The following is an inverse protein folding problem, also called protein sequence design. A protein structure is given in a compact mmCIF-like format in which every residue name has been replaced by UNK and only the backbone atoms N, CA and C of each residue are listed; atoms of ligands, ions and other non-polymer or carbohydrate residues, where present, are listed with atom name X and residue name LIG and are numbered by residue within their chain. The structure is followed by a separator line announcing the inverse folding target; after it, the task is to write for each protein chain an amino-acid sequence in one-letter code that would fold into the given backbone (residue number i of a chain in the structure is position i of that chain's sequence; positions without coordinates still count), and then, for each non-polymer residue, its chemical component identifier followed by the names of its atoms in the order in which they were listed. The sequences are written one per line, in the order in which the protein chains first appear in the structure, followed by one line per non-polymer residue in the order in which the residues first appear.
data_IF_716951426454
#
_entry.id   IF_716951426454
#
_cell.length_a   1.000
_cell.length_b   1.000
_cell.length_c   1.000
_cell.angle_alpha   90.00
_cell.angle_beta   90.00
_cell.angle_gamma   90.00
#
_symmetry.space_group_name_H-M   'P 1'
#
loop_
_entity.id
_entity.type
_entity.pdbx_description
1 polymer ?
#
# COMPACT_ATOMS: atom_id res chain seq x y z
N UNK A 1 134.78 31.07 26.80
CA UNK A 1 134.41 31.06 28.13
C UNK A 1 134.13 31.94 28.83
N UNK A 2 135.28 32.67 28.94
CA UNK A 2 135.90 33.96 29.90
C UNK A 2 134.15 35.04 29.15
N UNK A 3 134.31 35.68 28.12
CA UNK A 3 133.64 36.86 27.00
C UNK A 3 131.58 36.20 27.59
N UNK A 4 131.17 35.18 27.63
CA UNK A 4 130.29 35.12 28.16
C UNK A 4 129.96 35.01 29.03
N UNK A 5 130.31 35.23 30.60
CA UNK A 5 130.50 35.40 31.79
C UNK A 5 130.51 36.51 31.98
N UNK A 6 131.57 37.42 31.20
CA UNK A 6 131.91 38.76 31.81
C UNK A 6 130.16 39.99 30.94
N UNK A 7 129.97 39.15 29.66
CA UNK A 7 128.57 40.17 29.08
C UNK A 7 127.28 39.57 29.50
N UNK A 8 127.52 38.26 30.35
CA UNK A 8 125.79 38.17 30.95
C UNK A 8 126.33 38.92 32.46
N UNK A 9 127.44 39.08 32.97
CA UNK A 9 127.57 40.11 34.13
C UNK A 9 127.44 41.40 34.04
N UNK A 10 127.54 41.95 32.82
CA UNK A 10 127.40 43.38 32.30
C UNK A 10 126.13 43.27 32.04
N UNK A 11 125.23 42.79 31.56
CA UNK A 11 124.09 42.64 31.60
C UNK A 11 122.81 42.31 32.41
N UNK A 12 123.42 41.96 33.27
CA UNK A 12 123.09 41.23 34.90
C UNK A 12 121.71 42.06 35.52
N UNK A 13 122.21 43.49 35.65
CA UNK A 13 121.29 44.66 36.42
C UNK A 13 120.52 44.71 34.71
N UNK A 14 120.49 44.93 33.84
CA UNK A 14 119.28 45.24 32.77
C UNK A 14 118.58 43.79 32.36
N UNK A 15 119.09 43.05 32.88
CA UNK A 15 118.01 41.35 32.53
C UNK A 15 117.14 41.13 33.68
N UNK A 16 117.39 41.60 35.43
CA UNK A 16 116.62 41.75 36.67
C UNK A 16 115.77 42.80 36.57
N UNK A 17 116.18 44.36 36.11
CA UNK A 17 115.19 44.90 35.87
C UNK A 17 114.56 44.68 35.06
N UNK A 18 114.18 44.14 33.42
CA UNK A 18 113.81 43.45 32.46
C UNK A 18 112.68 42.38 33.29
N UNK A 19 113.32 41.00 34.32
CA UNK A 19 112.76 40.30 35.02
C UNK A 19 111.20 41.03 35.17
N UNK A 20 111.90 41.39 36.22
CA UNK A 20 111.29 42.45 37.68
C UNK A 20 110.02 43.07 36.92
N UNK A 21 110.06 43.93 35.54
CA UNK A 21 109.15 44.53 34.78
C UNK A 21 107.66 43.42 33.97
N UNK A 22 108.18 42.49 33.95
CA UNK A 22 107.64 41.00 33.36
C UNK A 22 106.60 40.67 34.47
N UNK A 23 107.68 40.47 35.58
CA UNK A 23 106.43 39.74 36.75
C UNK A 23 105.41 40.78 37.27
N UNK A 24 106.10 42.25 37.73
CA UNK A 24 104.84 43.28 38.23
C UNK A 24 103.70 43.70 36.98
N UNK A 25 104.01 43.01 35.81
CA UNK A 25 103.13 43.27 34.01
C UNK A 25 102.43 41.98 34.53
N UNK A 26 103.07 40.82 34.94
CA UNK A 26 102.18 39.83 34.83
C UNK A 26 101.03 39.58 36.56
N UNK A 27 101.42 40.40 37.55
CA UNK A 27 100.57 40.39 38.49
C UNK A 27 99.47 41.19 38.11
N UNK A 28 99.84 42.65 37.27
CA UNK A 28 99.01 43.62 37.15
C UNK A 28 97.87 42.77 36.72
N UNK A 29 98.46 41.89 35.40
CA UNK A 29 96.94 41.12 34.31
C UNK A 29 96.59 39.90 34.77
N UNK A 30 97.00 39.57 35.93
CA UNK A 30 96.67 37.63 36.44
C UNK A 30 95.04 37.67 36.42
N UNK A 31 94.39 39.05 37.05
CA UNK A 31 93.01 38.45 37.14
C UNK A 31 92.49 39.07 35.73
N UNK A 32 92.96 39.96 34.86
CA UNK A 32 92.37 40.33 33.23
C UNK A 32 92.41 39.00 32.58
N UNK A 33 93.52 38.43 32.69
CA UNK A 33 93.92 37.25 31.65
C UNK A 33 92.95 35.65 32.45
N UNK A 34 93.07 35.67 34.41
CA UNK A 34 92.10 34.34 34.40
C UNK A 34 90.66 34.35 34.42
N UNK A 35 90.15 35.98 34.27
CA UNK A 35 88.59 36.17 34.10
C UNK A 35 88.36 35.91 32.30
N UNK A 36 89.11 36.33 31.65
CA UNK A 36 89.42 36.04 29.78
C UNK A 36 89.36 34.44 29.36
N UNK A 37 90.10 33.99 30.21
CA UNK A 37 90.36 31.96 30.47
C UNK A 37 89.01 31.93 31.11
N UNK A 38 88.14 32.02 31.84
CA UNK A 38 87.01 31.63 32.09
C UNK A 38 86.23 32.02 31.45
N UNK A 39 85.95 32.70 30.68
CA UNK A 39 84.97 33.35 30.06
C UNK A 39 84.77 32.35 28.65
N UNK A 40 86.22 32.25 28.00
CA UNK A 40 86.30 31.43 26.90
C UNK A 40 86.01 30.10 26.88
N UNK A 41 86.38 29.84 28.41
CA UNK A 41 85.99 28.34 29.11
C UNK A 41 84.51 27.77 29.04
N UNK A 42 83.75 29.25 29.43
CA UNK A 42 81.90 29.25 29.77
C UNK A 42 81.69 28.87 28.46
N UNK A 43 82.00 29.92 27.70
CA UNK A 43 81.43 29.92 25.96
C UNK A 43 81.77 28.69 25.29
N UNK A 44 82.94 27.94 25.67
CA UNK A 44 83.03 26.80 24.86
C UNK A 44 82.60 25.85 25.13
N UNK A 45 82.31 25.64 26.71
CA UNK A 45 81.39 24.72 27.12
C UNK A 45 80.46 24.75 27.11
N UNK A 46 79.51 26.19 27.07
CA UNK A 46 77.96 26.09 27.05
C UNK A 46 77.78 25.96 25.27
N UNK A 47 78.47 26.62 23.92
CA UNK A 47 78.37 25.63 22.88
C UNK A 47 78.55 24.77 22.19
N UNK A 48 79.28 23.69 23.62
CA UNK A 48 79.55 22.41 22.81
C UNK A 48 78.15 21.54 23.22
N UNK A 49 77.68 22.10 24.83
CA UNK A 49 76.29 21.47 25.45
C UNK A 49 75.24 21.88 23.81
N UNK A 50 75.33 22.94 23.34
CA UNK A 50 74.08 23.76 22.71
C UNK A 50 74.17 22.91 21.65
N UNK A 51 75.43 22.51 20.60
CA UNK A 51 75.77 21.39 19.66
C UNK A 51 74.78 20.86 20.10
N UNK A 52 75.42 19.65 21.14
CA UNK A 52 74.79 18.38 21.14
C UNK A 52 73.25 18.10 21.87
N UNK A 53 72.73 18.95 22.39
CA UNK A 53 71.19 18.97 22.16
C UNK A 53 70.59 19.29 20.79
N UNK A 54 71.40 20.44 20.11
CA UNK A 54 70.33 20.85 18.82
C UNK A 54 70.51 19.41 18.29
N UNK A 55 72.02 18.94 17.81
CA UNK A 55 72.00 17.62 17.25
C UNK A 55 71.11 16.21 17.53
N UNK A 56 70.27 15.91 18.62
CA UNK A 56 69.68 15.13 19.15
C UNK A 56 68.31 15.69 19.38
N UNK A 57 68.12 17.29 19.32
CA UNK A 57 66.71 17.53 18.62
C UNK A 57 66.40 17.85 17.26
N UNK A 58 67.12 17.51 16.61
CA UNK A 58 67.40 17.61 15.10
C UNK A 58 66.99 15.89 14.89
N UNK A 59 67.56 14.84 15.19
CA UNK A 59 67.47 13.98 15.16
C UNK A 59 65.83 13.32 15.31
N UNK A 60 66.02 13.67 16.59
CA UNK A 60 63.79 13.37 17.57
C UNK A 60 62.86 14.33 16.34
N UNK A 61 63.21 15.09 15.66
CA UNK A 61 62.40 15.23 15.21
C UNK A 61 62.16 14.92 13.94
N UNK A 62 63.43 14.54 13.15
CA UNK A 62 63.57 13.40 11.86
C UNK A 62 62.66 11.84 12.34
N UNK A 63 63.03 11.44 13.10
CA UNK A 63 62.54 10.22 13.68
C UNK A 63 60.80 10.80 13.56
N UNK A 64 60.54 11.28 14.51
CA UNK A 64 59.18 11.85 14.87
C UNK A 64 58.55 12.38 13.08
N UNK A 65 58.89 13.19 12.19
CA UNK A 65 58.57 13.30 10.92
C UNK A 65 58.21 11.89 10.41
N UNK A 66 59.18 11.50 10.18
CA UNK A 66 59.47 10.02 9.95
C UNK A 66 57.98 8.90 9.93
N UNK A 67 58.07 8.89 11.00
CA UNK A 67 56.89 8.26 11.97
C UNK A 67 55.86 8.86 11.56
N UNK A 68 55.43 9.89 11.70
CA UNK A 68 54.04 10.57 10.92
C UNK A 68 53.26 9.83 9.94
N UNK A 69 54.35 10.14 9.16
CA UNK A 69 54.40 9.93 7.50
C UNK A 69 54.29 8.22 7.48
N UNK A 70 54.50 7.47 7.88
CA UNK A 70 54.36 6.25 7.47
C UNK A 70 53.44 6.00 8.51
N UNK A 71 52.50 6.31 9.61
CA UNK A 71 51.48 6.26 9.86
C UNK A 71 50.18 6.88 8.81
N UNK A 72 50.43 7.58 8.72
CA UNK A 72 49.11 8.28 7.40
C UNK A 72 49.63 7.73 6.19
N UNK A 73 50.76 7.41 5.81
CA UNK A 73 50.44 6.22 4.51
C UNK A 73 50.18 4.75 5.01
N UNK A 74 50.22 3.85 6.10
CA UNK A 74 49.58 3.02 6.74
C UNK A 74 48.11 3.31 6.91
N UNK A 75 47.39 4.44 7.34
CA UNK A 75 46.15 4.51 7.03
C UNK A 75 45.62 4.93 5.72
N UNK A 76 46.41 5.68 5.01
CA UNK A 76 45.58 5.63 3.58
C UNK A 76 45.92 4.76 2.57
N UNK A 77 46.27 3.81 3.10
CA UNK A 77 46.48 2.13 2.68
C UNK A 77 45.33 1.29 3.22
N UNK A 78 44.88 1.69 3.90
CA UNK A 78 43.55 0.99 4.42
C UNK A 78 42.61 1.36 4.44
N UNK A 79 42.30 3.01 4.57
CA UNK A 79 41.20 3.73 3.20
C UNK A 79 40.93 3.11 2.18
N UNK A 80 41.73 3.41 1.54
CA UNK A 80 42.48 2.64 0.07
C UNK A 80 41.54 1.39 -0.74
N UNK A 81 42.39 0.25 0.59
CA UNK A 81 41.58 -0.98 0.53
C UNK A 81 40.26 -1.01 0.63
N UNK A 82 39.32 -0.53 1.54
CA UNK A 82 38.08 -0.52 2.28
C UNK A 82 37.52 0.21 1.27
N UNK A 83 38.05 1.36 0.15
CA UNK A 83 37.05 2.04 -0.18
C UNK A 83 36.98 0.70 -1.95
N UNK A 84 38.48 0.28 -2.39
CA UNK A 84 38.35 -0.92 -3.10
C UNK A 84 37.03 -2.06 -2.68
N UNK A 85 36.49 -2.62 -1.66
CA UNK A 85 36.04 -3.64 -1.10
C UNK A 85 34.61 -3.07 -1.63
N UNK A 86 34.38 -1.75 -1.06
CA UNK A 86 33.02 -1.26 -1.04
C UNK A 86 32.48 -1.14 -2.31
N UNK A 87 33.28 -0.63 -3.11
CA UNK A 87 33.01 -0.52 -4.90
C UNK A 87 32.61 -1.58 -5.26
N UNK A 88 33.58 -2.76 -5.28
CA UNK A 88 33.84 -4.46 -5.76
C UNK A 88 32.11 -4.82 -4.68
N UNK A 89 31.71 -4.54 -3.34
CA UNK A 89 30.28 -4.90 -2.70
C UNK A 89 29.14 -4.05 -3.71
N UNK A 90 29.23 -2.88 -4.01
CA UNK A 90 28.49 -2.61 -4.33
C UNK A 90 27.88 -3.09 -6.33
N UNK A 91 29.55 -2.99 -7.02
CA UNK A 91 28.84 -4.16 -8.38
C UNK A 91 28.57 -5.41 -8.15
N UNK A 92 28.66 -6.35 -7.14
CA UNK A 92 28.10 -7.46 -7.23
C UNK A 92 26.40 -7.20 -6.81
N UNK A 93 26.32 -6.35 -5.91
CA UNK A 93 24.81 -5.91 -5.19
C UNK A 93 24.12 -5.67 -6.31
N UNK A 94 24.47 -4.40 -7.47
CA UNK A 94 23.47 -4.16 -8.83
C UNK A 94 23.67 -5.38 -9.33
N UNK A 95 24.65 -5.94 -9.65
CA UNK A 95 23.97 -7.71 -10.50
C UNK A 95 23.22 -9.16 -9.65
N UNK A 96 23.40 -8.46 -8.45
CA UNK A 96 22.49 -9.36 -7.53
C UNK A 96 20.83 -8.82 -7.76
N UNK A 97 20.77 -7.64 -7.56
CA UNK A 97 19.63 -7.13 -8.28
C UNK A 97 18.80 -7.21 -9.39
N UNK A 98 19.62 -7.17 -10.33
CA UNK A 98 19.30 -7.47 -11.91
C UNK A 98 19.21 -9.11 -12.09
N UNK A 99 19.79 -9.83 -11.06
CA UNK A 99 19.44 -11.37 -11.49
C UNK A 99 18.41 -11.89 -10.83
N UNK A 100 17.87 -11.13 -9.43
CA UNK A 100 16.73 -11.49 -8.58
C UNK A 100 15.70 -10.81 -9.16
N UNK A 101 15.55 -9.29 -9.77
CA UNK A 101 14.46 -9.08 -10.54
C UNK A 101 13.77 -9.98 -12.04
N UNK A 102 15.05 -10.38 -12.75
CA UNK A 102 15.28 -11.30 -13.88
C UNK A 102 13.94 -12.30 -13.19
N UNK A 103 14.83 -12.73 -12.14
CA UNK A 103 14.16 -14.46 -11.62
C UNK A 103 12.70 -14.73 -10.66
N UNK A 104 12.70 -13.10 -10.18
CA UNK A 104 11.32 -12.45 -9.26
C UNK A 104 9.94 -12.41 -10.81
N UNK A 105 10.60 -11.98 -11.91
CA UNK A 105 9.66 -11.52 -13.05
C UNK A 105 9.80 -13.00 -13.85
N UNK A 106 10.24 -13.27 -14.23
CA UNK A 106 10.10 -15.11 -14.62
C UNK A 106 9.18 -15.51 -14.22
N UNK A 107 9.47 -15.72 -12.42
CA UNK A 107 8.60 -16.80 -11.38
C UNK A 107 7.10 -16.14 -11.67
N UNK A 108 7.23 -14.92 -11.32
CA UNK A 108 5.61 -14.40 -11.50
C UNK A 108 5.26 -14.67 -12.76
N UNK A 109 5.79 -14.65 -13.81
CA UNK A 109 5.03 -14.87 -15.43
C UNK A 109 4.64 -15.90 -15.27
N UNK A 110 5.22 -17.49 -14.71
CA UNK A 110 5.34 -18.62 -14.71
C UNK A 110 4.34 -19.48 -14.02
N UNK A 111 4.42 -18.95 -12.75
CA UNK A 111 3.42 -19.68 -11.80
C UNK A 111 2.36 -18.80 -11.26
N UNK A 112 2.51 -17.57 -11.34
CA UNK A 112 1.60 -16.90 -10.45
C UNK A 112 0.13 -15.96 -11.77
N UNK A 113 0.89 -15.76 -12.91
CA UNK A 113 0.28 -14.66 -14.08
C UNK A 113 0.18 -15.43 -15.27
N UNK A 114 -0.47 -16.83 -15.36
CA UNK A 114 -0.48 -17.36 -16.48
C UNK A 114 -1.11 -16.86 -17.71
N UNK A 115 -0.55 -16.44 -18.55
CA UNK A 115 -1.43 -15.65 -19.38
C UNK A 115 -2.76 -16.44 -20.18
N UNK A 116 -1.99 -17.79 -20.60
CA UNK A 116 -3.07 -18.78 -21.39
C UNK A 116 -4.01 -18.94 -20.51
N UNK A 117 -4.16 -19.42 -19.15
CA UNK A 117 -4.95 -19.49 -18.12
C UNK A 117 -6.28 -18.36 -18.25
N UNK A 118 -5.51 -17.17 -17.66
CA UNK A 118 -6.39 -15.90 -18.00
C UNK A 118 -7.08 -15.97 -19.40
N UNK A 119 -6.49 -15.84 -20.17
CA UNK A 119 -7.02 -15.85 -21.27
C UNK A 119 -7.99 -16.46 -22.38
N UNK A 120 -7.91 -18.74 -21.36
CA UNK A 120 -8.92 -19.63 -21.66
C UNK A 120 -10.33 -18.69 -20.58
N UNK A 121 -10.23 -18.54 -19.39
CA UNK A 121 -11.15 -17.89 -18.78
C UNK A 121 -12.28 -16.51 -19.14
N UNK A 122 -11.70 -16.07 -19.82
CA UNK A 122 -12.05 -14.55 -19.91
C UNK A 122 -12.28 -14.93 -21.31
N UNK A 123 -12.51 -15.98 -22.69
CA UNK A 123 -13.34 -16.08 -23.07
C UNK A 123 -14.26 -16.93 -22.76
N UNK A 124 -14.21 -17.64 -21.66
CA UNK A 124 -15.40 -18.27 -21.15
C UNK A 124 -16.42 -17.31 -20.73
N UNK A 125 -15.87 -16.66 -19.66
CA UNK A 125 -17.13 -15.93 -19.27
C UNK A 125 -17.88 -14.98 -20.85
N UNK A 126 -17.17 -14.58 -21.30
CA UNK A 126 -17.37 -14.02 -22.95
C UNK A 126 -18.63 -14.70 -23.33
N UNK A 127 -18.47 -16.19 -23.58
CA UNK A 127 -19.19 -17.07 -24.26
C UNK A 127 -20.66 -16.74 -22.88
N UNK A 128 -20.44 -16.99 -21.98
CA UNK A 128 -21.38 -17.17 -21.03
C UNK A 128 -22.30 -16.42 -20.56
N UNK A 129 -21.69 -14.88 -20.94
CA UNK A 129 -22.35 -13.30 -20.70
C UNK A 129 -23.17 -13.45 -22.15
N UNK A 130 -22.64 -13.98 -23.25
CA UNK A 130 -23.44 -13.51 -24.63
C UNK A 130 -24.87 -15.25 -24.34
N UNK A 131 -24.27 -16.13 -23.99
CA UNK A 131 -25.84 -16.71 -23.60
C UNK A 131 -26.44 -16.48 -22.54
N UNK A 132 -26.37 -15.73 -21.68
CA UNK A 132 -27.15 -14.83 -20.42
C UNK A 132 -27.73 -14.03 -21.40
N UNK A 133 -27.04 -13.10 -22.44
CA UNK A 133 -28.00 -12.40 -22.93
C UNK A 133 -28.92 -12.92 -23.95
N UNK A 134 -28.18 -14.01 -24.91
CA UNK A 134 -29.23 -14.74 -25.79
C UNK A 134 -30.90 -15.31 -24.56
N UNK A 135 -30.34 -15.49 -23.35
CA UNK A 135 -31.73 -16.11 -22.87
C UNK A 135 -32.56 -14.95 -22.55
N UNK A 136 -31.94 -13.56 -21.78
CA UNK A 136 -32.66 -12.37 -21.03
C UNK A 136 -33.40 -12.15 -22.56
N UNK A 137 -33.09 -12.18 -23.85
CA UNK A 137 -34.03 -11.27 -25.01
C UNK A 137 -34.67 -12.80 -25.73
N UNK A 138 -34.32 -13.36 -25.36
CA UNK A 138 -35.72 -14.72 -25.20
C UNK A 138 -36.83 -14.45 -24.56
N UNK A 139 -36.50 -14.22 -22.81
CA UNK A 139 -37.67 -14.22 -21.69
C UNK A 139 -38.25 -12.87 -22.73
N UNK A 140 -37.55 -12.12 -22.75
CA UNK A 140 -38.25 -10.60 -22.85
C UNK A 140 -39.18 -10.55 -24.36
N UNK A 141 -38.94 -11.70 -25.32
CA UNK A 141 -40.19 -11.74 -26.31
C UNK A 141 -41.04 -12.80 -25.78
N UNK A 142 -40.37 -13.92 -25.07
CA UNK A 142 -41.71 -14.34 -24.32
C UNK A 142 -42.83 -13.54 -23.38
N UNK A 143 -42.27 -12.56 -22.70
CA UNK A 143 -43.05 -11.90 -21.90
C UNK A 143 -44.21 -10.82 -22.76
N UNK A 144 -43.13 -10.34 -23.96
CA UNK A 144 -44.14 -9.14 -24.55
C UNK A 144 -45.08 -9.84 -25.61
N UNK A 145 -44.87 -11.16 -25.80
CA UNK A 145 -46.17 -12.03 -26.35
C UNK A 145 -47.16 -12.72 -25.55
N UNK A 146 -46.80 -13.04 -24.62
CA UNK A 146 -47.78 -12.70 -23.31
C UNK A 146 -48.56 -12.02 -23.01
N UNK A 147 -48.24 -10.85 -22.94
CA UNK A 147 -48.75 -9.42 -22.41
C UNK A 147 -49.78 -9.07 -23.64
N UNK A 148 -48.89 -8.68 -24.96
CA UNK A 148 -49.90 -9.03 -26.11
C UNK A 148 -51.32 -10.06 -26.01
N UNK A 149 -50.97 -10.99 -25.70
CA UNK A 149 -52.00 -12.18 -25.58
C UNK A 149 -52.47 -11.83 -24.59
N UNK A 150 -52.64 -11.49 -23.30
CA UNK A 150 -53.71 -11.38 -22.68
C UNK A 150 -54.06 -9.26 -22.66
N UNK A 151 -53.62 -8.51 -23.21
CA UNK A 151 -53.91 -7.50 -23.77
C UNK A 151 -55.48 -7.80 -24.96
N UNK A 152 -54.83 -8.64 -25.41
CA UNK A 152 -56.01 -9.28 -26.84
C UNK A 152 -57.14 -9.85 -26.20
N UNK A 153 -56.73 -10.64 -25.12
CA UNK A 153 -57.78 -11.60 -24.30
C UNK A 153 -58.85 -10.50 -23.31
N UNK A 154 -58.10 -9.88 -22.93
CA UNK A 154 -59.09 -8.52 -21.93
C UNK A 154 -60.04 -7.89 -23.08
N UNK A 155 -59.02 -7.18 -23.92
CA UNK A 155 -60.07 -6.36 -25.00
C UNK A 155 -61.32 -7.25 -25.43
N UNK A 156 -61.16 -8.37 -26.08
CA UNK A 156 -62.12 -9.60 -26.29
C UNK A 156 -63.24 -9.49 -25.10
N UNK A 157 -63.01 -9.80 -24.02
CA UNK A 157 -63.54 -9.80 -22.38
C UNK A 157 -64.45 -8.37 -22.59
N UNK A 158 -63.57 -7.19 -22.82
CA UNK A 158 -64.52 -5.93 -22.93
C UNK A 158 -65.62 -6.33 -23.69
N UNK A 159 -65.05 -6.46 -25.22
CA UNK A 159 -66.23 -6.34 -26.02
C UNK A 159 -67.45 -7.51 -25.82
N UNK A 160 -66.95 -9.04 -25.03
CA UNK A 160 -68.23 -9.44 -25.05
C UNK A 160 -69.56 -8.53 -23.49
N UNK A 161 -68.97 -8.36 -22.65
CA UNK A 161 -69.19 -7.52 -22.02
C UNK A 161 -70.11 -5.65 -22.01
N UNK A 162 -69.43 -5.44 -23.22
CA UNK A 162 -69.97 -4.05 -24.23
C UNK A 162 -71.36 -4.95 -25.09
N UNK A 163 -70.92 -5.83 -25.78
CA UNK A 163 -72.08 -6.28 -27.08
C UNK A 163 -73.18 -6.80 -26.56
N UNK A 164 -73.45 -7.82 -25.14
CA UNK A 164 -74.01 -8.97 -24.46
C UNK A 164 -75.35 -7.73 -24.40
N UNK A 165 -75.25 -7.04 -24.20
CA UNK A 165 -76.39 -5.71 -24.24
C UNK A 165 -77.19 -4.56 -25.35
N UNK A 166 -76.83 -5.25 -26.03
CA UNK A 166 -76.74 -4.75 -27.75
C UNK A 166 -77.48 -5.10 -28.58
N UNK A 167 -78.32 -6.01 -27.87
CA UNK A 167 -79.23 -6.55 -29.05
C UNK A 167 -80.69 -6.19 -29.52
N UNK A 168 -80.56 -4.94 -29.28
CA UNK A 168 -82.02 -3.83 -29.88
C UNK A 168 -80.69 -3.05 -30.99
N UNK A 169 -79.11 -3.09 -31.18
CA UNK A 169 -78.81 -2.39 -32.75
C UNK A 169 -78.72 -3.77 -33.69
N UNK A 170 -79.08 -4.95 -33.59
CA UNK A 170 -79.17 -6.09 -34.62
C UNK A 170 -80.46 -6.11 -35.48
N UNK A 171 -79.46 -6.29 -36.93
CA UNK A 171 -80.69 -6.27 -37.30
C UNK A 171 -81.67 -7.54 -37.74
N UNK A 172 -83.07 -7.08 -37.65
CA UNK A 172 -84.61 -7.82 -38.28
C UNK A 172 -84.56 -7.97 -39.45
N UNK A 173 -85.46 -9.32 -39.79
CA UNK A 173 -85.78 -9.64 -40.97
C UNK A 173 -86.50 -8.74 -41.57
N UNK A 174 -87.27 -7.37 -41.07
CA UNK A 174 -87.86 -6.03 -41.71
C UNK A 174 -86.88 -5.05 -41.40
N UNK A 175 -85.97 -5.07 -40.85
CA UNK A 175 -85.16 -3.43 -40.74
C UNK A 175 -83.61 -3.86 -40.61
N UNK A 176 -82.50 -3.22 -40.91
CA UNK A 176 -81.23 -3.62 -40.81
C UNK A 176 -81.03 -3.05 -39.80
N UNK A 177 -80.03 -3.70 -39.10
CA UNK A 177 -79.49 -3.00 -37.36
C UNK A 177 -78.17 -1.79 -38.03
N UNK A 178 -77.99 -1.29 -37.08
CA UNK A 178 -77.05 0.09 -37.34
C UNK A 178 -75.70 -1.08 -37.44
N UNK A 179 -75.00 -1.82 -37.32
CA UNK A 179 -73.92 -2.38 -37.39
C UNK A 179 -73.71 -3.14 -38.88
N UNK A 180 -75.42 -3.21 -39.94
CA UNK A 180 -75.15 -4.19 -40.90
C UNK A 180 -76.40 -2.89 -42.05
N UNK A 181 -75.71 -1.55 -41.79
CA UNK A 181 -76.61 -1.01 -42.74
C UNK A 181 -76.51 -1.15 -44.24
N UNK A 182 -77.41 -0.87 -45.15
CA UNK A 182 -76.60 -1.37 -46.90
C UNK A 182 -76.22 -0.57 -47.53
N UNK A 183 -75.76 0.92 -47.10
CA UNK A 183 -75.27 2.00 -47.48
C UNK A 183 -74.03 2.24 -46.60
N UNK A 184 -73.50 1.38 -45.77
CA UNK A 184 -71.94 1.82 -45.44
C UNK A 184 -71.30 1.92 -46.26
N UNK A 185 -70.20 3.23 -46.32
CA UNK A 185 -69.25 3.55 -46.96
C UNK A 185 -67.76 2.50 -47.39
N UNK A 186 -67.55 1.65 -45.44
CA UNK A 186 -66.75 1.06 -45.58
C UNK A 186 -66.48 -0.46 -44.98
N UNK A 187 -68.00 -0.92 -46.00
CA UNK A 187 -68.85 -2.23 -45.33
C UNK A 187 -69.06 -2.28 -43.78
N UNK A 188 -69.32 -3.82 -43.45
CA UNK A 188 -69.82 -4.40 -41.94
C UNK A 188 -68.70 -3.88 -41.18
N UNK A 189 -68.97 -2.86 -40.45
CA UNK A 189 -67.90 -2.91 -38.74
C UNK A 189 -67.56 -4.16 -38.11
N UNK A 190 -66.06 -4.48 -38.50
CA UNK A 190 -65.84 -5.63 -37.88
C UNK A 190 -64.75 -5.41 -36.79
N UNK A 191 -64.88 -6.46 -35.84
CA UNK A 191 -64.01 -6.17 -34.78
C UNK A 191 -63.26 -7.83 -34.40
N UNK A 192 -62.10 -7.86 -34.23
CA UNK A 192 -61.10 -9.23 -34.44
C UNK A 192 -61.39 -10.13 -35.54
N UNK A 193 -61.12 -9.27 -36.98
CA UNK A 193 -61.54 -10.08 -38.43
C UNK A 193 -63.13 -10.39 -38.07
N UNK A 194 -64.16 -10.07 -37.21
CA UNK A 194 -65.93 -10.63 -37.41
C UNK A 194 -66.64 -9.58 -37.13
N UNK A 195 -67.71 -9.79 -37.87
CA UNK A 195 -68.59 -8.44 -38.10
C UNK A 195 -69.06 -8.38 -36.81
N UNK A 196 -69.05 -6.79 -36.19
CA UNK A 196 -69.60 -6.68 -35.04
C UNK A 196 -71.28 -7.06 -34.70
N UNK A 197 -71.95 -7.24 -35.67
CA UNK A 197 -73.78 -7.63 -35.59
C UNK A 197 -73.55 -9.21 -34.95
N UNK A 198 -72.46 -10.09 -35.93
CA UNK A 198 -72.41 -11.99 -35.16
C UNK A 198 -71.89 -11.44 -33.77
N UNK A 199 -70.87 -10.57 -33.38
CA UNK A 199 -70.58 -10.46 -31.57
C UNK A 199 -71.50 -10.41 -31.34
N UNK A 200 -72.49 -9.37 -31.19
CA UNK A 200 -73.63 -9.09 -30.65
C UNK A 200 -74.50 -10.29 -30.23
N UNK A 201 -75.26 -10.89 -31.90
CA UNK A 201 -75.99 -11.96 -31.95
C UNK A 201 -75.34 -13.24 -30.91
N UNK A 202 -73.94 -13.69 -30.70
CA UNK A 202 -73.69 -14.80 -30.22
C UNK A 202 -73.70 -14.41 -28.59
N UNK A 203 -73.04 -13.63 -28.22
CA UNK A 203 -72.75 -12.93 -27.25
C UNK A 203 -74.36 -12.47 -26.36
N UNK A 204 -75.14 -11.94 -27.18
CA UNK A 204 -76.48 -12.05 -26.36
C UNK A 204 -77.04 -13.41 -26.42
N UNK A 205 -77.25 -14.32 -27.21
CA UNK A 205 -77.94 -15.44 -27.07
C UNK A 205 -77.12 -16.53 -26.16
N UNK A 206 -75.83 -16.54 -25.98
CA UNK A 206 -75.04 -16.80 -24.88
C UNK A 206 -75.31 -16.30 -23.24
N UNK A 207 -75.95 -15.27 -23.20
CA UNK A 207 -75.82 -14.55 -22.16
C UNK A 207 -77.28 -14.73 -21.54
N UNK A 208 -78.52 -14.92 -22.48
CA UNK A 208 -80.12 -15.08 -22.68
C UNK A 208 -80.15 -16.71 -21.95
N UNK A 209 -78.87 -17.41 -23.14
CA UNK A 209 -79.00 -19.10 -22.41
C UNK A 209 -78.70 -19.32 -21.30
N UNK A 210 -77.32 -19.01 -20.29
CA UNK A 210 -77.14 -18.13 -19.30
C UNK A 210 -77.94 -18.24 -18.37
N UNK A 211 -78.74 -17.18 -18.78
CA UNK A 211 -80.06 -16.78 -18.00
C UNK A 211 -80.87 -17.62 -17.68
N UNK A 212 -81.30 -17.90 -19.08
CA UNK A 212 -82.39 -19.49 -18.72
C UNK A 212 -82.16 -20.46 -17.81
N UNK A 213 -80.97 -20.95 -18.11
CA UNK A 213 -79.96 -21.68 -17.12
C UNK A 213 -79.75 -21.66 -15.90
N UNK A 214 -80.13 -20.10 -15.11
CA UNK A 214 -79.80 -20.06 -13.96
C UNK A 214 -81.24 -19.40 -14.17
N UNK A 215 -82.08 -18.93 -14.68
CA UNK A 215 -83.97 -18.69 -13.96
C UNK A 215 -84.29 -20.27 -13.41
N UNK A 216 -84.06 -20.84 -12.08
CA UNK A 216 -84.76 -21.72 -11.57
C UNK A 216 -86.29 -21.58 -11.23
N UNK A 217 -87.16 -22.77 -12.24
CA UNK A 217 -88.73 -22.19 -12.38
C UNK A 217 -89.00 -21.95 -11.02
N UNK A 218 -90.06 -21.19 -10.60
CA UNK A 218 -90.88 -20.58 -9.22
C UNK A 218 -91.08 -21.38 -8.50
N UNK A 219 -90.21 -21.62 -7.56
CA UNK A 219 -90.00 -23.50 -6.46
C UNK A 219 -89.70 -22.62 -5.09
N UNK A 220 -90.92 -22.63 -4.67
CA UNK A 220 -90.91 -22.14 -2.93
C UNK A 220 -89.88 -20.91 -2.27
N UNK A 221 -90.49 -19.92 -1.77
CA UNK A 221 -89.74 -18.62 -1.17
C UNK A 221 -88.73 -19.59 0.06
N UNK A 222 -87.24 -19.58 -0.08
CA UNK A 222 -87.04 -19.95 0.75
C UNK A 222 -86.57 -18.71 2.11
N UNK A 223 -87.12 -18.97 3.44
CA UNK A 223 -86.73 -18.09 4.45
C UNK A 223 -85.21 -17.30 4.61
N UNK A 224 -85.57 -15.99 5.16
CA UNK A 224 -84.05 -15.16 5.23
C UNK A 224 -84.23 -15.51 6.80
N UNK A 225 -83.01 -15.75 7.53
CA UNK A 225 -81.29 -14.84 6.92
C UNK A 225 -80.60 -16.60 6.94
N UNK A 226 -79.34 -16.76 5.92
CA UNK A 226 -78.58 -17.57 6.05
C UNK A 226 -78.26 -17.92 7.45
N UNK A 227 -78.04 -18.82 7.94
CA UNK A 227 -77.25 -19.66 9.20
C UNK A 227 -76.09 -18.77 9.45
N UNK A 228 -75.23 -18.85 8.35
CA UNK A 228 -73.92 -18.60 8.87
C UNK A 228 -73.37 -16.85 9.08
N UNK A 229 -73.65 -16.17 10.17
CA UNK A 229 -73.21 -14.91 10.60
C UNK A 229 -71.14 -15.13 10.57
N UNK A 230 -69.99 -16.10 9.98
CA UNK A 230 -68.99 -15.80 10.27
C UNK A 230 -68.07 -14.81 9.69
N UNK A 231 -68.54 -14.56 8.55
CA UNK A 231 -68.12 -13.14 7.72
C UNK A 231 -67.54 -11.98 8.08
N UNK A 232 -68.21 -11.33 9.81
CA UNK A 232 -68.15 -10.59 10.40
C UNK A 232 -67.00 -9.99 11.55
N UNK A 233 -65.55 -10.90 11.14
CA UNK A 233 -64.74 -11.23 11.80
C UNK A 233 -63.29 -10.70 11.08
N UNK A 234 -63.07 -9.47 10.74
CA UNK A 234 -62.06 -8.80 10.50
C UNK A 234 -60.76 -9.02 11.34
N UNK A 235 -59.57 -10.17 10.78
CA UNK A 235 -58.45 -10.20 11.24
C UNK A 235 -57.99 -11.27 10.28
N UNK A 236 -57.57 -10.60 8.86
CA UNK A 236 -57.04 -10.78 7.55
C UNK A 236 -55.82 -10.83 7.79
N UNK A 237 -55.13 -12.55 7.10
CA UNK A 237 -53.61 -12.52 7.09
C UNK A 237 -52.93 -11.66 5.89
N UNK A 238 -53.79 -10.80 5.55
CA UNK A 238 -53.12 -10.62 4.19
C UNK A 238 -51.76 -9.15 4.18
N UNK A 239 -51.14 -9.26 5.12
CA UNK A 239 -49.88 -8.73 5.46
C UNK A 239 -48.60 -8.94 5.70
N UNK A 240 -48.75 -10.97 5.49
CA UNK A 240 -47.77 -11.12 5.85
C UNK A 240 -46.80 -11.20 4.60
N UNK A 241 -46.61 -11.47 3.80
CA UNK A 241 -46.53 -11.33 2.09
C UNK A 241 -45.77 -10.57 1.52
N UNK A 242 -46.60 -9.23 2.01
CA UNK A 242 -46.26 -7.97 1.60
C UNK A 242 -44.97 -7.68 2.59
N UNK A 243 -44.39 -8.03 3.48
CA UNK A 243 -43.75 -7.88 4.71
C UNK A 243 -42.91 -8.51 3.78
N UNK A 244 -42.69 -10.06 3.87
CA UNK A 244 -41.94 -10.69 3.11
C UNK A 244 -41.15 -10.15 1.79
N UNK A 245 -42.32 -9.89 1.16
CA UNK A 245 -41.45 -9.17 0.02
C UNK A 245 -40.73 -7.67 -0.01
N UNK A 246 -41.07 -6.59 1.16
CA UNK A 246 -40.34 -5.70 1.19
C UNK A 246 -39.09 -5.93 2.34
N UNK A 247 -39.07 -6.75 2.92
CA UNK A 247 -37.66 -7.42 3.49
C UNK A 247 -36.58 -7.94 2.23
N UNK A 248 -37.31 -8.60 1.33
CA UNK A 248 -36.81 -8.83 0.12
C UNK A 248 -36.19 -8.00 -0.63
N UNK A 249 -37.10 -7.22 -1.11
CA UNK A 249 -36.40 -5.54 -1.83
C UNK A 249 -35.30 -5.30 -0.84
N UNK A 250 -35.64 -4.99 0.41
CA UNK A 250 -34.69 -4.22 1.26
C UNK A 250 -33.05 -4.72 1.40
N UNK A 251 -33.36 -6.41 1.58
CA UNK A 251 -31.87 -6.98 1.44
C UNK A 251 -31.09 -7.32 0.07
N UNK A 252 -32.31 -7.21 -0.90
CA UNK A 252 -31.85 -7.82 -2.29
C UNK A 252 -30.52 -6.23 -2.79
N UNK A 253 -30.15 -5.48 -2.48
CA UNK A 253 -29.19 -4.69 -2.04
C UNK A 253 -28.14 -4.38 -1.73
N UNK A 254 -27.90 -5.20 -0.87
CA UNK A 254 -27.11 -5.59 0.17
C UNK A 254 -26.07 -7.06 -0.32
N UNK A 255 -26.64 -7.97 -1.14
CA UNK A 255 -26.20 -9.02 -1.56
C UNK A 255 -25.36 -8.30 -2.71
N UNK A 256 -24.28 -8.42 -1.78
CA UNK A 256 -22.80 -8.89 -2.26
C UNK A 256 -22.46 -9.68 -2.89
N UNK A 257 -21.89 -10.18 -3.93
CA UNK A 257 -22.35 -10.89 -4.75
C UNK A 257 -20.92 -11.97 -4.20
N UNK A 258 -20.46 -12.27 -4.12
CA UNK A 258 -19.68 -12.98 -2.87
C UNK A 258 -19.16 -12.08 -1.66
N UNK A 259 -18.62 -12.86 -0.89
CA UNK A 259 -17.99 -12.69 0.15
C UNK A 259 -16.64 -13.13 0.28
N UNK A 260 -16.45 -12.96 -0.67
CA UNK A 260 -14.79 -12.72 -1.21
C UNK A 260 -14.54 -11.22 -1.76
N UNK A 261 -13.11 -10.86 -1.80
CA UNK A 261 -12.83 -9.91 -2.47
C UNK A 261 -12.45 -10.66 -3.90
N UNK A 262 -12.41 -9.47 -4.92
CA UNK A 262 -12.01 -9.90 -6.38
C UNK A 262 -10.25 -10.59 -6.59
N UNK A 263 -10.30 -11.45 -6.41
CA UNK A 263 -9.33 -12.78 -6.74
C UNK A 263 -9.07 -12.51 -8.02
N UNK A 264 -8.01 -11.90 -8.55
CA UNK A 264 -7.49 -12.22 -9.72
C UNK A 264 -7.00 -13.75 -10.48
N UNK A 265 -7.55 -14.07 -11.06
CA UNK A 265 -7.29 -15.44 -11.63
C UNK A 265 -5.74 -15.94 -11.72
N UNK A 266 -6.51 -17.03 -10.54
CA UNK A 266 -4.52 -17.70 -9.91
C UNK A 266 -4.44 -18.63 -10.09
N UNK A 267 -3.56 -19.28 -10.53
CA UNK A 267 -3.05 -20.91 -10.74
C UNK A 267 -2.52 -21.91 -9.30
N UNK A 268 -3.63 -22.15 -9.03
CA UNK A 268 -3.35 -22.56 -7.51
C UNK A 268 -2.73 -23.69 -8.03
N UNK A 269 -2.41 -24.71 -8.60
CA UNK A 269 -1.92 -26.03 -9.30
C UNK A 269 -0.42 -25.50 -9.23
N UNK A 270 0.30 -24.03 -9.35
CA UNK A 270 1.97 -24.03 -9.15
C UNK A 270 2.60 -22.70 -8.35
N UNK A 271 1.56 -22.55 -6.99
CA UNK A 271 1.97 -21.80 -6.01
C UNK A 271 2.60 -22.46 -5.15
N UNK A 272 3.99 -23.20 -5.03
CA UNK A 272 4.36 -23.85 -3.98
C UNK A 272 5.23 -22.93 -3.25
N UNK A 273 4.90 -21.36 -3.48
CA UNK A 273 5.96 -20.26 -2.61
C UNK A 273 4.85 -20.00 -1.63
N UNK A 274 3.32 -20.31 -1.32
CA UNK A 274 2.35 -20.22 -0.22
C UNK A 274 2.71 -21.45 0.72
N UNK A 275 3.16 -22.27 -0.17
CA UNK A 275 4.02 -23.08 1.24
C UNK A 275 4.82 -23.16 1.82
N UNK A 276 5.77 -22.18 1.68
CA UNK A 276 6.97 -21.96 1.82
C UNK A 276 7.29 -20.93 2.48
N UNK A 277 6.14 -19.95 2.79
CA UNK A 277 5.56 -18.80 3.93
C UNK A 277 5.31 -18.91 4.54
N UNK A 278 6.36 -19.92 5.53
CA UNK A 278 5.76 -20.03 7.12
C UNK A 278 5.77 -18.68 7.54
N UNK A 279 4.97 -18.27 8.37
CA UNK A 279 5.01 -17.35 9.33
C UNK A 279 5.54 -16.96 9.81
N UNK A 280 6.93 -16.21 10.24
CA UNK A 280 8.05 -15.41 10.06
C UNK A 280 7.81 -16.12 11.47
N UNK A 281 8.84 -15.99 11.97
CA UNK A 281 9.10 -16.10 13.47
C UNK A 281 8.01 -15.49 14.81
N UNK A 282 7.52 -13.98 14.05
CA UNK A 282 7.07 -13.43 15.14
C UNK A 282 5.38 -13.28 14.56
N UNK A 283 4.79 -14.31 13.56
CA UNK A 283 3.74 -14.10 12.89
C UNK A 283 3.07 -14.72 14.69
N UNK A 284 2.11 -14.07 15.02
CA UNK A 284 0.96 -14.32 16.07
C UNK A 284 1.57 -13.58 17.56
N UNK A 285 2.67 -12.87 17.63
CA UNK A 285 3.31 -12.28 18.69
C UNK A 285 2.77 -10.50 18.41
N UNK A 286 1.83 -10.36 19.07
CA UNK A 286 1.33 -8.79 19.03
C UNK A 286 2.62 -7.54 18.99
N UNK A 287 2.69 -6.86 17.89
CA UNK A 287 4.03 -6.31 18.14
C UNK A 287 3.70 -4.73 19.59
N UNK A 288 4.45 -4.89 20.08
CA UNK A 288 4.88 -4.18 21.67
C UNK A 288 5.57 -3.06 20.97
N UNK A 289 4.91 -1.44 20.90
CA UNK A 289 5.84 -0.67 20.55
C UNK A 289 6.73 0.01 21.56
N UNK A 290 8.04 -0.15 21.11
CA UNK A 290 9.48 0.06 22.07
C UNK A 290 9.33 0.77 23.39
N UNK A 291 8.18 1.62 23.55
CA UNK A 291 7.74 2.33 24.30
C UNK A 291 6.91 1.62 25.61
N UNK A 292 5.87 0.40 24.83
CA UNK A 292 5.10 -0.42 26.04
C UNK A 292 6.03 -1.60 26.00
N UNK A 293 7.35 -1.86 25.70
CA UNK A 293 8.45 -2.83 25.64
C UNK A 293 8.83 -3.21 26.91
N UNK A 294 8.36 -4.10 27.73
CA UNK A 294 9.29 -3.79 29.72
C UNK A 294 10.57 -4.87 29.29
N UNK A 295 11.23 -4.90 28.45
CA UNK A 295 12.53 -5.37 28.14
C UNK A 295 13.63 -4.35 27.86
N UNK A 296 12.75 -3.48 27.32
CA UNK A 296 14.11 -2.45 27.12
C UNK A 296 14.02 -0.94 28.02
N UNK A 297 13.91 -1.58 29.51
CA UNK A 297 14.00 -0.58 30.47
C UNK A 297 15.76 -0.64 30.39
N UNK A 298 16.53 1.09 31.03
CA UNK A 298 17.65 1.14 30.87
C UNK A 298 17.89 0.31 32.32
N UNK A 299 19.03 -0.85 32.26
CA UNK A 299 19.57 -1.18 33.46
C UNK A 299 18.71 -2.53 33.15
N UNK A 300 19.24 -3.69 34.42
CA UNK A 300 19.53 -4.90 34.80
C UNK A 300 17.97 -5.18 35.66
N UNK A 301 16.82 -6.06 34.86
CA UNK A 301 15.77 -6.10 35.77
C UNK A 301 16.25 -6.66 37.59
N UNK A 302 15.43 -6.13 38.46
CA UNK A 302 15.61 -6.26 39.81
C UNK A 302 14.48 -7.36 40.35
N UNK A 303 13.28 -7.36 39.61
CA UNK A 303 12.55 -8.31 40.15
C UNK A 303 12.09 -8.50 39.31
N UNK A 304 10.51 -10.16 39.48
CA UNK A 304 9.80 -10.17 38.44
C UNK A 304 8.51 -8.89 37.58
N UNK A 305 8.61 -8.07 39.02
CA UNK A 305 7.71 -6.97 38.90
C UNK A 305 7.74 -5.94 37.87
N UNK A 306 9.31 -6.03 37.55
CA UNK A 306 9.75 -4.99 36.62
C UNK A 306 9.44 -5.46 35.10
N UNK A 307 9.07 -6.34 34.60
CA UNK A 307 9.04 -7.46 33.48
C UNK A 307 7.30 -7.60 32.92
N UNK A 308 6.53 -6.65 33.80
CA UNK A 308 5.38 -6.50 33.22
C UNK A 308 4.88 -5.57 32.42
N UNK A 309 3.90 -5.69 31.74
CA UNK A 309 3.71 -4.76 30.15
C UNK A 309 3.45 -3.35 30.72
N UNK A 310 2.67 -3.07 32.10
CA UNK A 310 1.94 -2.23 32.20
C UNK A 310 3.02 -0.93 33.00
N UNK A 311 4.48 -1.23 33.86
CA UNK A 311 5.17 -0.48 33.94
C UNK A 311 6.47 0.02 33.01
N UNK A 312 6.08 0.56 32.27
CA UNK A 312 7.21 1.07 31.54
C UNK A 312 7.92 2.63 32.15
N UNK A 313 9.16 2.80 32.19
CA UNK A 313 9.91 4.02 33.09
C UNK A 313 9.58 5.60 31.88
N UNK A 314 9.23 4.85 30.44
CA UNK A 314 9.15 6.30 29.79
C UNK A 314 7.54 6.54 30.48
N UNK A 315 7.87 7.34 31.17
CA UNK A 315 6.88 7.96 32.03
C UNK A 315 5.90 8.83 31.52
N UNK A 316 5.95 9.29 29.41
CA UNK A 316 5.02 9.86 28.83
C UNK A 316 4.81 8.86 27.75
N UNK A 317 4.27 8.97 26.62
CA UNK A 317 4.14 8.66 25.65
C UNK A 317 4.65 9.64 24.69
N UNK A 318 5.15 9.88 23.46
CA UNK A 318 5.95 11.03 22.82
C UNK A 318 4.48 11.57 22.66
N UNK A 319 4.89 13.13 22.64
CA UNK A 319 4.08 13.86 22.38
C UNK A 319 3.71 13.87 20.53
N UNK A 320 4.56 13.56 20.03
CA UNK A 320 4.12 13.23 18.30
C UNK A 320 3.95 11.58 18.09
N UNK A 321 2.91 11.06 17.91
CA UNK A 321 3.20 9.50 17.34
C UNK A 321 4.06 9.27 16.52
N UNK A 322 4.83 7.96 16.90
CA UNK A 322 5.94 7.87 15.95
C UNK A 322 5.60 6.85 14.48
N UNK A 323 5.45 7.49 13.55
CA UNK A 323 5.52 7.33 12.05
C UNK A 323 6.80 6.64 11.40
N UNK A 324 6.60 5.21 11.73
CA UNK A 324 7.20 4.48 11.36
C UNK A 324 8.01 4.89 9.34
N UNK A 325 9.02 5.19 9.48
CA UNK A 325 9.40 5.65 8.45
C UNK A 325 9.93 4.40 7.48
N UNK A 326 9.39 2.81 7.69
CA UNK A 326 9.46 1.88 6.40
C UNK A 326 7.73 1.75 6.57
N UNK A 327 7.03 2.15 5.54
CA UNK A 327 6.19 1.86 5.00
C UNK A 327 5.06 3.27 4.40
N UNK A 328 5.69 4.35 3.76
CA UNK A 328 5.56 5.15 2.69
C UNK A 328 6.26 5.97 2.05
N UNK A 329 6.24 6.12 0.60
CA UNK A 329 6.54 7.08 -0.11
C UNK A 329 7.41 8.43 0.46
N UNK A 330 8.37 8.33 0.91
CA UNK A 330 8.91 9.92 1.08
C UNK A 330 9.31 10.22 -0.02
N UNK A 331 9.17 10.47 -0.74
CA UNK A 331 10.01 11.32 -1.97
C UNK A 331 9.57 12.53 -1.57
N UNK A 332 9.99 13.25 -0.19
CA UNK A 332 10.11 14.36 0.02
C UNK A 332 11.18 15.20 -0.83
N UNK A 333 10.56 15.96 -2.37
CA UNK A 333 11.74 16.56 -2.45
C UNK A 333 11.78 18.35 -2.08
N UNK A 334 13.33 18.09 -1.50
CA UNK A 334 13.59 19.12 -0.84
C UNK A 334 14.24 20.25 -1.75
N UNK A 335 14.71 21.54 -2.33
CA UNK A 335 14.81 22.35 -3.69
C UNK A 335 16.20 22.42 -3.77
N UNK A 336 17.29 21.13 -3.34
CA UNK A 336 18.74 21.08 -3.64
C UNK A 336 18.78 19.61 -3.75
N UNK A 337 19.40 18.97 -4.80
CA UNK A 337 20.00 17.76 -5.39
C UNK A 337 20.52 17.15 -4.48
N UNK A 338 20.75 16.51 -3.36
CA UNK A 338 20.86 15.83 -2.35
C UNK A 338 20.21 14.83 -1.72
N UNK A 339 20.70 13.33 -2.57
CA UNK A 339 20.34 12.18 -2.15
C UNK A 339 20.99 11.52 -1.47
N UNK A 340 20.56 11.78 0.29
CA UNK A 340 21.67 10.77 1.42
C UNK A 340 21.08 9.62 1.16
N UNK A 341 22.62 8.53 1.27
CA UNK A 341 22.15 7.17 1.43
C UNK A 341 22.01 6.55 2.70
#
# INVERSE_FOLDING_TARGET
MATLFYDCWTTRQSTLVRLQQLLDDAAQNEERERQAAIDIQRIFRGQFVRGTIATQRNAEIVISRVYRGHLARRRCHRLREQDRLRKRESLFHYYAVVIQKSLRGMHSRHHKLDFRIRKAYVREIATKSDDIRRRLADNLRQQQLEEERAIEAEAKRELVEVTQNLHHLVSTRAIAGVYCAPMQPSGPATSFGVPVEVHIRENTKALVADQLARAKPPTSLLPYPPSNKATLQANSVYGADLKAVRTQKKYHKLRRLSAADFQTVYNAAHDDTRKRNEPGINAGVDYLDDWKNPYKKRGVPRSKEDLLPQLTTLEKAPTKPFHLTYGGNKSKVLPNDRFDV
#
